data_IF_569302695542
#
_entry.id   IF_569302695542
#
_cell.length_a   1.000
_cell.length_b   1.000
_cell.length_c   1.000
_cell.angle_alpha   90.00
_cell.angle_beta   90.00
_cell.angle_gamma   90.00
#
_symmetry.space_group_name_H-M   'P 1'
#
loop_
_entity.id
_entity.type
_entity.pdbx_description
1 polymer ?
#
# COMPACT_ATOMS: atom_id res chain seq x y z
N UNK A 1 17.96 27.15 -0.63
CA UNK A 1 17.81 26.16 -0.53
C UNK A 1 17.38 25.72 -0.53
N UNK A 2 17.05 25.54 -0.63
CA UNK A 2 16.96 24.67 -0.64
C UNK A 2 16.38 23.76 -0.72
N UNK A 3 16.48 23.84 -1.04
CA UNK A 3 16.37 23.12 -1.29
C UNK A 3 16.17 22.19 -1.42
N UNK A 4 16.04 22.15 -1.26
CA UNK A 4 15.97 21.41 -0.46
C UNK A 4 15.61 21.18 -0.34
N UNK A 5 15.74 20.74 -0.71
CA UNK A 5 15.48 20.28 -0.07
C UNK A 5 14.96 19.40 -0.29
N UNK A 6 15.41 19.22 0.01
CA UNK A 6 15.16 18.79 0.07
C UNK A 6 14.30 17.96 -0.24
N UNK A 7 14.81 17.42 -0.32
CA UNK A 7 13.99 16.63 -0.45
C UNK A 7 13.90 14.79 -0.57
N UNK A 8 13.70 14.89 0.52
CA UNK A 8 13.74 13.03 -0.02
C UNK A 8 12.22 12.92 -0.94
N UNK A 9 12.23 11.83 -1.54
CA UNK A 9 10.78 11.54 -2.34
C UNK A 9 10.32 10.20 -1.27
N UNK A 10 9.00 10.77 -1.44
CA UNK A 10 8.26 9.57 -0.50
C UNK A 10 7.25 8.89 -1.01
N UNK A 11 7.61 7.39 -0.88
CA UNK A 11 7.08 6.46 -1.68
C UNK A 11 5.91 5.99 -1.14
N UNK A 12 4.60 5.15 -1.66
CA UNK A 12 3.38 4.68 -1.05
C UNK A 12 3.89 3.61 -1.40
N UNK A 13 4.09 2.85 0.22
CA UNK A 13 3.63 1.20 0.45
C UNK A 13 2.48 0.32 0.37
N UNK A 14 2.45 0.12 -0.24
CA UNK A 14 0.29 -0.62 -0.72
C UNK A 14 0.47 -1.77 -0.22
N UNK A 15 0.15 -2.18 0.90
CA UNK A 15 0.52 -3.62 1.33
C UNK A 15 -1.20 -4.13 1.43
N UNK A 16 -0.99 -5.36 0.72
CA UNK A 16 -2.13 -6.06 -0.07
C UNK A 16 -2.07 -7.78 1.48
N UNK A 17 -2.02 -8.50 0.61
CA UNK A 17 -1.81 -9.64 2.11
C UNK A 17 -0.60 -9.86 2.76
N UNK A 18 0.23 -8.82 2.47
CA UNK A 18 1.50 -8.79 2.49
C UNK A 18 1.76 -8.27 3.93
N UNK A 19 0.98 -8.83 4.95
CA UNK A 19 0.49 -7.85 5.98
C UNK A 19 1.94 -7.98 6.91
N UNK A 20 3.40 -7.66 6.64
CA UNK A 20 4.56 -8.01 7.24
C UNK A 20 5.62 -7.04 7.08
N UNK A 21 6.69 -6.41 7.67
CA UNK A 21 8.10 -5.87 7.54
C UNK A 21 8.98 -6.66 7.03
N UNK A 22 8.76 -8.00 7.51
CA UNK A 22 9.81 -9.04 7.48
C UNK A 22 9.49 -9.64 5.88
N UNK A 23 10.62 -9.80 4.49
CA UNK A 23 10.33 -11.00 3.76
C UNK A 23 9.27 -10.18 3.00
N UNK A 24 9.26 -8.41 2.45
CA UNK A 24 8.07 -7.66 1.79
C UNK A 24 9.32 -7.25 0.77
N UNK A 25 9.18 -7.85 -0.50
CA UNK A 25 9.98 -6.96 -1.56
C UNK A 25 9.95 -5.67 -1.58
N UNK A 26 8.44 -5.24 -1.13
CA UNK A 26 7.62 -3.63 -1.51
C UNK A 26 8.70 -3.00 -0.83
N UNK A 27 8.71 -3.40 0.48
CA UNK A 27 9.17 -2.61 1.84
C UNK A 27 10.77 -2.44 1.42
N UNK A 28 11.33 -3.44 1.31
CA UNK A 28 12.47 -3.87 1.11
C UNK A 28 12.63 -2.83 -0.41
N UNK A 29 12.52 -2.86 -0.91
CA UNK A 29 12.82 -1.88 -2.23
C UNK A 29 13.01 -0.54 -1.91
N UNK A 30 11.80 0.03 -0.86
CA UNK A 30 11.24 1.46 -1.11
C UNK A 30 12.84 2.02 0.37
N UNK A 31 13.09 0.76 1.41
CA UNK A 31 13.82 1.34 2.16
C UNK A 31 15.43 0.87 1.45
N UNK A 32 15.55 0.56 0.40
CA UNK A 32 17.11 0.61 -0.43
C UNK A 32 17.28 1.82 -1.49
N UNK A 33 16.00 2.95 -1.44
CA UNK A 33 16.20 3.97 -2.19
C UNK A 33 16.14 5.34 -1.22
N UNK A 34 16.25 4.55 -0.29
CA UNK A 34 16.56 5.88 1.19
C UNK A 34 15.18 6.84 0.92
N UNK A 35 14.03 6.25 0.57
CA UNK A 35 12.83 7.53 0.54
C UNK A 35 12.03 7.31 1.39
N UNK A 36 11.75 8.25 2.15
CA UNK A 36 10.26 8.46 3.16
C UNK A 36 8.89 7.24 2.95
N UNK A 37 9.06 6.86 3.38
CA UNK A 37 7.64 5.20 3.29
C UNK A 37 6.17 5.85 4.03
N UNK A 38 5.40 5.69 2.94
CA UNK A 38 3.77 6.13 3.21
C UNK A 38 3.16 4.52 3.18
N UNK A 39 2.95 3.99 4.68
CA UNK A 39 2.10 2.63 4.66
C UNK A 39 1.28 2.96 4.04
N UNK A 40 -0.07 2.17 3.52
CA UNK A 40 -0.91 2.16 3.08
C UNK A 40 -1.91 0.60 3.21
N UNK A 41 -2.84 0.56 3.47
CA UNK A 41 -3.82 -0.89 3.26
C UNK A 41 -4.97 -0.19 3.28
N UNK A 42 -6.01 -0.71 2.18
CA UNK A 42 -7.45 -0.32 1.42
C UNK A 42 -8.03 -1.38 2.26
N UNK A 43 -8.95 -1.65 2.61
CA UNK A 43 -10.18 -2.65 2.57
C UNK A 43 -11.31 -2.15 1.62
N UNK A 44 -10.90 -2.77 0.27
CA UNK A 44 -11.95 -2.91 -0.87
C UNK A 44 -13.37 -3.91 -0.09
N UNK A 45 -14.32 -3.45 0.19
CA UNK A 45 -15.76 -4.84 0.13
C UNK A 45 -15.77 -5.53 -0.59
N UNK A 46 -15.33 -5.27 -2.25
CA UNK A 46 -15.84 -5.91 -3.19
C UNK A 46 -14.60 -7.07 -3.09
N UNK A 47 -13.10 -6.51 -3.34
CA UNK A 47 -12.15 -7.65 -3.16
C UNK A 47 -12.36 -8.58 -2.18
N UNK A 48 -12.90 -7.83 -0.86
CA UNK A 48 -13.12 -8.37 0.40
C UNK A 48 -13.76 -9.42 0.68
N UNK A 49 -14.77 -9.74 -0.15
CA UNK A 49 -16.23 -10.74 -0.34
C UNK A 49 -15.71 -11.97 -0.86
N UNK A 50 -14.54 -11.78 -1.58
CA UNK A 50 -13.83 -12.64 -2.73
C UNK A 50 -12.56 -13.61 -1.20
N UNK A 51 -12.45 -12.82 -0.58
CA UNK A 51 -10.99 -12.85 0.17
C UNK A 51 -11.15 -14.32 1.19
N UNK A 52 -12.63 -14.37 1.92
CA UNK A 52 -13.36 -15.07 3.05
C UNK A 52 -14.03 -14.57 3.53
N UNK A 53 -15.81 -15.59 3.54
CA UNK A 53 -16.73 -14.45 3.91
C UNK A 53 -16.70 -15.05 5.61
N UNK A 54 -15.91 -15.70 6.05
CA UNK A 54 -15.87 -16.04 7.49
C UNK A 54 -15.49 -15.01 8.66
N UNK A 55 -16.09 -15.29 9.43
CA UNK A 55 -15.38 -14.20 10.89
C UNK A 55 -14.12 -14.56 11.42
N UNK A 56 -13.54 -15.60 10.83
CA UNK A 56 -12.24 -16.05 11.77
C UNK A 56 -11.15 -15.42 10.95
N UNK A 57 -11.49 -15.62 9.18
CA UNK A 57 -10.54 -14.05 8.07
C UNK A 57 -10.81 -13.16 8.37
N UNK A 58 -11.58 -12.64 8.91
CA UNK A 58 -11.70 -11.01 9.31
C UNK A 58 -11.01 -10.84 11.08
N UNK A 59 -10.99 -11.47 11.76
CA UNK A 59 -10.46 -11.71 13.14
C UNK A 59 -8.84 -11.70 12.85
N UNK A 60 -8.83 -12.81 11.92
CA UNK A 60 -7.48 -13.09 11.71
C UNK A 60 -6.76 -11.85 10.69
N UNK A 61 -7.24 -11.06 9.91
CA UNK A 61 -6.81 -9.89 9.18
C UNK A 61 -6.66 -8.66 10.16
N UNK A 62 -7.69 -8.47 10.91
CA UNK A 62 -7.14 -7.64 11.79
C UNK A 62 -6.66 -7.56 13.12
N UNK A 63 -6.62 -8.40 13.28
CA UNK A 63 -5.05 -9.00 14.07
C UNK A 63 -3.88 -8.15 13.71
N UNK A 64 -3.54 -8.88 11.97
CA UNK A 64 -2.35 -8.99 11.25
C UNK A 64 -2.52 -7.16 11.21
N UNK A 65 -3.26 -6.83 11.26
CA UNK A 65 -3.16 -5.12 10.91
C UNK A 65 -3.17 -4.49 11.88
N UNK A 66 -3.44 -4.86 12.85
CA UNK A 66 -3.15 -3.91 14.22
C UNK A 66 -1.75 -4.46 14.87
N UNK A 67 -0.93 -5.47 15.04
CA UNK A 67 0.56 -6.00 14.68
C UNK A 67 1.30 -5.51 13.50
N UNK A 68 0.93 -4.78 12.42
CA UNK A 68 1.55 -4.34 11.33
C UNK A 68 1.52 -2.76 11.65
N UNK A 69 0.41 -2.57 11.95
CA UNK A 69 0.12 -1.15 12.37
C UNK A 69 1.46 -0.74 13.62
N UNK A 70 1.14 -1.64 14.87
CA UNK A 70 2.06 -1.42 16.10
C UNK A 70 3.56 -1.21 15.07
N UNK A 71 4.29 -2.47 14.76
CA UNK A 71 5.51 -2.50 14.33
C UNK A 71 5.88 -1.36 13.70
N UNK A 72 4.66 -0.70 12.56
CA UNK A 72 4.84 0.71 11.83
C UNK A 72 5.08 1.43 13.13
N UNK A 73 4.69 1.81 14.46
CA UNK A 73 4.38 2.67 14.88
C UNK A 73 5.60 2.53 15.85
N UNK A 74 6.48 1.83 16.06
CA UNK A 74 7.88 1.58 16.67
C UNK A 74 8.82 2.01 15.88
N UNK A 75 8.44 2.41 14.94
CA UNK A 75 9.82 2.94 13.43
C UNK A 75 9.58 4.00 13.30
N UNK A 76 8.60 5.02 14.41
CA UNK A 76 8.15 5.92 13.78
C UNK A 76 7.32 6.67 12.86
N UNK A 77 7.08 5.58 12.31
CA UNK A 77 5.64 5.54 10.87
C UNK A 77 4.33 5.03 11.38
N UNK A 78 3.29 5.34 10.51
CA UNK A 78 1.77 5.46 10.95
C UNK A 78 0.93 4.76 9.48
N UNK A 79 0.73 3.70 9.86
CA UNK A 79 -0.10 2.71 8.39
C UNK A 79 -1.33 3.60 8.15
N UNK A 80 -1.38 3.84 7.15
CA UNK A 80 -3.10 4.78 7.28
C UNK A 80 -3.97 3.44 6.57
N UNK A 81 -4.79 3.73 7.16
CA UNK A 81 -5.81 2.77 6.43
C UNK A 81 -7.52 3.30 6.15
N UNK A 82 -7.74 3.19 4.84
CA UNK A 82 -9.10 3.40 4.32
C UNK A 82 -10.10 1.92 4.03
N UNK A 83 -11.13 2.80 3.49
CA UNK A 83 -12.26 1.50 3.43
C UNK A 83 -12.46 2.19 2.12
N UNK A 84 -12.87 1.45 1.03
CA UNK A 84 -13.44 1.51 -0.18
C UNK A 84 -12.47 0.84 -1.77
N UNK A 85 -12.44 1.45 -2.78
CA UNK A 85 -12.08 1.31 -3.98
C UNK A 85 -10.74 1.22 -3.85
N UNK A 86 -9.55 0.88 -4.21
CA UNK A 86 -8.18 0.95 -4.29
C UNK A 86 -8.13 1.88 -5.24
N UNK A 87 -8.62 1.30 -6.30
CA UNK A 87 -8.71 1.96 -7.62
C UNK A 87 -8.78 3.51 -7.56
N UNK A 88 -9.59 4.05 -6.59
CA UNK A 88 -9.69 5.62 -6.43
C UNK A 88 -9.53 6.07 -5.66
N UNK A 89 -8.91 5.33 -4.32
CA UNK A 89 -8.42 5.92 -3.25
C UNK A 89 -6.57 5.68 -3.29
N UNK A 90 -5.99 4.87 -3.99
CA UNK A 90 -4.49 5.00 -4.06
C UNK A 90 -4.31 6.15 -4.89
N UNK A 91 -4.89 6.57 -6.16
CA UNK A 91 -4.26 7.69 -6.36
C UNK A 91 -4.61 8.90 -5.87
N UNK A 92 -5.85 8.89 -4.84
CA UNK A 92 -5.69 10.01 -4.30
C UNK A 92 -5.14 10.16 -3.19
N UNK A 93 -4.34 9.55 -2.44
CA UNK A 93 -3.50 9.64 -1.18
C UNK A 93 -2.67 9.42 -1.67
N UNK A 94 -1.82 8.98 -3.20
CA UNK A 94 -0.84 9.50 -3.38
C UNK A 94 -0.69 11.11 -3.98
N UNK A 95 -1.63 11.76 -4.46
CA UNK A 95 -1.60 12.73 -5.08
C UNK A 95 -1.70 13.92 -3.81
N UNK A 96 -2.35 13.37 -2.37
CA UNK A 96 -2.73 14.35 -1.47
C UNK A 96 -1.10 14.24 -0.44
N UNK A 97 -0.53 13.32 -0.91
CA UNK A 97 0.70 13.52 -0.36
C UNK A 97 2.02 13.77 -1.19
N UNK A 98 1.69 14.33 -2.07
CA UNK A 98 2.86 13.95 -3.39
C UNK A 98 4.19 12.91 -3.15
N UNK A 99 3.40 11.44 -3.54
CA UNK A 99 4.03 10.17 -3.82
C UNK A 99 4.70 10.04 -5.21
N UNK A 100 5.62 9.86 -5.24
CA UNK A 100 6.08 10.03 -6.79
C UNK A 100 6.03 7.99 -7.23
N UNK A 101 6.15 7.42 -6.46
CA UNK A 101 6.07 6.15 -6.77
C UNK A 101 5.53 5.26 -5.55
N UNK A 102 4.26 4.13 -6.45
CA UNK A 102 3.53 3.72 -5.51
C UNK A 102 3.93 2.00 -5.41
N UNK A 103 4.92 0.86 -5.00
CA UNK A 103 5.19 -0.12 -4.57
C UNK A 103 4.20 -1.07 -4.14
N UNK A 104 4.18 -1.97 -4.27
CA UNK A 104 3.56 -3.33 -3.96
C UNK A 104 3.61 -4.81 -4.15
N UNK A 105 3.02 -5.42 -3.57
CA UNK A 105 3.24 -7.10 -4.26
C UNK A 105 2.32 -7.79 -5.13
N UNK A 106 2.98 -8.22 -5.97
CA UNK A 106 1.69 -8.56 -7.12
C UNK A 106 0.69 -10.22 -6.42
N UNK A 107 -0.33 -10.29 -6.93
CA UNK A 107 -1.02 -11.08 -6.44
C UNK A 107 -1.44 -11.95 -8.10
N UNK A 108 -2.03 -13.17 -8.04
CA UNK A 108 -2.03 -13.87 -8.91
C UNK A 108 -3.93 -14.54 -9.02
N UNK A 109 -4.57 -14.26 -7.72
CA UNK A 109 -6.06 -14.58 -7.91
C UNK A 109 -6.52 -13.29 -8.79
N UNK A 110 -7.57 -13.91 -9.05
CA UNK A 110 -8.46 -13.22 -10.44
C UNK A 110 -9.16 -11.61 -9.57
N UNK A 111 -9.45 -11.83 -8.31
CA UNK A 111 -10.29 -10.63 -8.12
C UNK A 111 -9.03 -9.61 -7.56
N UNK A 112 -7.87 -9.99 -7.13
CA UNK A 112 -6.71 -9.44 -6.60
C UNK A 112 -6.12 -8.97 -7.76
N UNK A 113 -5.80 -9.42 -8.97
CA UNK A 113 -5.16 -9.52 -10.14
C UNK A 113 -5.93 -8.29 -10.62
N UNK A 114 -7.21 -8.30 -11.20
CA UNK A 114 -8.40 -7.27 -11.40
C UNK A 114 -8.39 -5.95 -10.93
N UNK A 115 -8.29 -5.74 -9.26
CA UNK A 115 -7.73 -4.40 -8.36
C UNK A 115 -6.78 -4.00 -8.93
N UNK A 116 -5.65 -4.62 -9.21
CA UNK A 116 -4.13 -4.42 -9.10
C UNK A 116 -4.16 -3.45 -10.85
N UNK A 117 -4.44 -4.22 -11.66
CA UNK A 117 -4.67 -3.52 -13.28
C UNK A 117 -5.25 -2.51 -13.11
N UNK A 118 -6.65 -2.25 -12.05
CA UNK A 118 -7.49 -1.06 -12.17
C UNK A 118 -6.98 0.23 -12.10
N UNK A 119 -5.85 -0.37 -10.42
CA UNK A 119 -4.97 0.74 -9.68
C UNK A 119 -3.76 1.10 -10.55
N UNK A 120 -2.94 -0.05 -11.48
CA UNK A 120 -1.88 0.85 -11.97
C UNK A 120 -2.37 1.72 -13.31
N UNK A 121 -3.65 1.36 -13.92
CA UNK A 121 -4.19 2.18 -14.86
C UNK A 121 -4.67 3.87 -14.50
N UNK A 122 -4.98 3.67 -13.09
CA UNK A 122 -5.28 4.68 -12.25
C UNK A 122 -4.48 5.92 -12.28
N UNK A 123 -3.12 4.90 -11.97
CA UNK A 123 -2.02 5.67 -11.16
C UNK A 123 -1.02 6.70 -12.67
N UNK A 124 -0.87 5.54 -13.35
CA UNK A 124 -0.52 5.70 -15.02
C UNK A 124 -1.11 6.96 -15.30
N UNK A 125 -2.88 7.13 -15.04
CA UNK A 125 -3.42 8.42 -15.88
C UNK A 125 -2.99 9.40 -14.93
N UNK A 126 -2.54 8.84 -13.62
CA UNK A 126 -2.02 10.54 -12.93
C UNK A 126 -0.60 11.09 -12.87
N UNK A 127 0.17 10.16 -13.70
CA UNK A 127 1.24 10.43 -13.91
C UNK A 127 2.15 9.48 -12.94
N UNK A 128 1.73 8.94 -12.38
CA UNK A 128 2.30 8.34 -10.73
C UNK A 128 3.00 6.86 -11.31
N UNK A 129 4.35 6.51 -11.43
CA UNK A 129 4.93 5.40 -11.70
C UNK A 129 4.57 4.20 -10.38
N UNK A 130 4.63 2.99 -10.98
CA UNK A 130 4.34 1.64 -10.72
C UNK A 130 5.54 0.97 -10.04
N UNK A 131 5.43 -0.03 -9.42
CA UNK A 131 6.23 -1.52 -8.99
C UNK A 131 6.06 -2.00 -8.62
N UNK A 132 5.57 -3.52 -9.26
CA UNK A 132 5.33 -4.48 -8.26
C UNK A 132 6.61 -5.64 -8.41
N UNK A 133 5.96 -6.69 -6.97
CA UNK A 133 7.24 -7.30 -6.79
C UNK A 133 6.87 -8.95 -6.69
#
# INVERSE_FOLDING_TARGET
>A
MIAENTTTPTFLVWFRKDLRLRDNPSLHAAVLEGCKILPVFIWDPEEGRQWSPGAASRWWLHQALKSLGSDISKLGGELILAKGKAAELIPKIAKDNGILKVLYGRTYDPPGLATQERVEEALDEAGIDTESF
#
